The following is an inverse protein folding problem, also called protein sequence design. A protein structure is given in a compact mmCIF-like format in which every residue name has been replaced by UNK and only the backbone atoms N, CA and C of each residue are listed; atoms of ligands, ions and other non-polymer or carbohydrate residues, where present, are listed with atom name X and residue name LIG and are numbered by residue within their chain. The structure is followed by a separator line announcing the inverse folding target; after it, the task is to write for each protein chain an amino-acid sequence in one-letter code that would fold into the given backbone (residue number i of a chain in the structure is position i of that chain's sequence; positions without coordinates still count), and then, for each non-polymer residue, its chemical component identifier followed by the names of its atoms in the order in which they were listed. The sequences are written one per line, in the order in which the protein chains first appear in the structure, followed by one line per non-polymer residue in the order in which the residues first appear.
data_IF_331708654965
#
_entry.id   IF_331708654965
#
_cell.length_a   1.000
_cell.length_b   1.000
_cell.length_c   1.000
_cell.angle_alpha   90.00
_cell.angle_beta   90.00
_cell.angle_gamma   90.00
#
_symmetry.space_group_name_H-M   'P 1'
#
loop_
_entity.id
_entity.type
_entity.pdbx_description
1 polymer ?
#
# COMPACT_ATOMS: atom_id res chain seq x y z
N UNK A 1 -10.99 12.95 22.38
CA UNK A 1 -12.16 11.58 21.95
C UNK A 1 -13.66 12.07 22.48
N UNK A 2 -14.57 12.07 21.38
CA UNK A 2 -16.27 12.58 21.52
C UNK A 2 -16.79 11.48 21.66
N UNK A 3 -17.96 11.65 22.70
CA UNK A 3 -19.17 10.50 23.05
C UNK A 3 -19.53 10.44 22.34
N UNK A 4 -19.82 9.02 21.92
CA UNK A 4 -20.97 8.71 20.39
C UNK A 4 -22.29 9.16 20.51
N UNK A 5 -22.82 9.66 21.63
CA UNK A 5 -23.89 9.78 22.27
C UNK A 5 -24.62 11.43 22.12
N UNK A 6 -23.58 12.01 23.02
CA UNK A 6 -23.74 13.16 23.27
C UNK A 6 -22.80 14.37 22.82
N UNK A 7 -21.50 14.19 21.79
CA UNK A 7 -20.72 14.44 21.78
C UNK A 7 -19.80 15.40 22.36
N UNK A 8 -19.80 15.40 23.98
CA UNK A 8 -18.92 15.74 24.81
C UNK A 8 -17.56 14.99 24.62
N UNK A 9 -16.64 15.75 25.35
CA UNK A 9 -14.88 15.00 24.75
C UNK A 9 -14.57 14.49 26.43
N UNK A 10 -15.13 14.52 27.18
CA UNK A 10 -15.12 13.92 28.55
C UNK A 10 -15.57 13.02 28.68
N UNK A 11 -14.93 11.83 28.76
CA UNK A 11 -14.89 10.45 29.38
C UNK A 11 -14.09 9.64 30.58
N UNK A 12 -14.55 9.15 31.55
CA UNK A 12 -13.61 8.12 31.73
C UNK A 12 -13.12 6.50 31.56
N UNK A 13 -12.25 6.20 31.53
CA UNK A 13 -12.20 4.52 31.77
C UNK A 13 -12.39 3.92 32.42
N UNK A 14 -13.59 2.62 32.97
CA UNK A 14 -14.54 1.96 33.60
C UNK A 14 -13.69 0.68 33.64
N UNK A 15 -13.12 -0.11 32.20
CA UNK A 15 -12.26 -1.29 32.27
C UNK A 15 -11.63 -1.19 31.01
N UNK A 16 -10.62 -2.19 31.34
CA UNK A 16 -9.00 -2.04 30.30
C UNK A 16 -8.44 -3.89 29.94
N UNK A 17 -9.03 -4.16 28.89
CA UNK A 17 -8.64 -5.85 28.14
C UNK A 17 -7.66 -6.00 27.24
N UNK A 18 -6.94 -6.34 27.64
CA UNK A 18 -5.84 -6.44 26.46
C UNK A 18 -5.64 -7.60 25.76
N UNK A 19 -5.88 -7.48 24.32
CA UNK A 19 -5.27 -8.82 23.44
C UNK A 19 -4.03 -8.59 22.81
N UNK A 20 -3.90 -10.32 22.14
CA UNK A 20 -2.88 -9.71 21.05
C UNK A 20 -2.36 -8.80 20.30
N UNK A 21 -3.86 -8.14 19.87
CA UNK A 21 -3.46 -7.09 18.68
C UNK A 21 -4.33 -6.12 18.78
N UNK A 22 -4.81 -6.06 20.05
CA UNK A 22 -5.16 -4.40 20.30
C UNK A 22 -5.32 -4.30 21.98
N UNK A 23 -5.76 -3.18 22.59
CA UNK A 23 -6.84 -2.71 23.73
C UNK A 23 -7.92 -2.47 23.59
N UNK A 24 -8.58 -3.17 24.27
CA UNK A 24 -9.95 -2.76 24.18
C UNK A 24 -10.23 -2.16 25.49
N UNK A 25 -11.08 -0.68 25.46
CA UNK A 25 -11.13 0.45 26.36
C UNK A 25 -12.22 0.39 26.78
N UNK A 26 -13.60 0.22 27.94
CA UNK A 26 -15.03 0.52 28.04
C UNK A 26 -15.07 2.00 28.56
N UNK A 27 -15.40 2.71 28.44
CA UNK A 27 -15.60 4.42 28.42
C UNK A 27 -16.92 4.78 29.16
N UNK A 28 -17.45 6.08 29.84
CA UNK A 28 -18.35 6.36 30.61
C UNK A 28 -17.91 7.60 30.07
N UNK A 29 -19.23 8.01 29.51
CA UNK A 29 -19.25 9.67 29.43
C UNK A 29 -19.39 10.34 30.81
N UNK A 30 -18.69 11.04 31.27
CA UNK A 30 -18.96 11.73 32.40
C UNK A 30 -20.28 12.91 32.15
N UNK A 31 -20.61 13.10 30.90
CA UNK A 31 -21.90 14.29 30.83
C UNK A 31 -22.91 13.48 30.82
N UNK A 32 -23.03 12.37 29.99
CA UNK A 32 -24.36 11.25 29.45
C UNK A 32 -24.56 10.74 30.38
N UNK A 33 -23.09 9.51 31.13
CA UNK A 33 -23.22 8.56 31.70
C UNK A 33 -23.60 7.51 30.63
N UNK A 34 -23.42 7.71 29.46
CA UNK A 34 -23.81 6.23 28.41
C UNK A 34 -21.94 5.86 28.75
N UNK A 35 -22.41 4.27 28.60
CA UNK A 35 -21.19 3.82 28.18
C UNK A 35 -20.94 3.44 26.58
N UNK A 36 -19.30 3.44 26.39
CA UNK A 36 -19.29 3.06 24.67
C UNK A 36 -17.55 2.29 24.58
N UNK A 37 -17.63 1.50 23.73
CA UNK A 37 -15.87 1.15 23.94
C UNK A 37 -15.57 1.41 23.09
N UNK A 38 -14.12 2.14 23.09
CA UNK A 38 -12.60 2.11 22.15
C UNK A 38 -11.70 0.87 22.10
N UNK A 39 -11.06 0.84 20.79
CA UNK A 39 -10.02 -0.16 20.61
C UNK A 39 -8.49 0.64 20.33
N UNK A 40 -7.90 0.00 20.90
CA UNK A 40 -6.40 1.09 20.57
C UNK A 40 -5.15 -0.42 19.79
N UNK A 41 -5.25 0.10 18.90
CA UNK A 41 -4.20 -0.61 17.95
C UNK A 41 -3.30 -0.27 17.56
N UNK A 42 -1.88 -1.29 17.16
CA UNK A 42 -1.12 -0.82 16.63
C UNK A 42 -1.21 -0.76 14.80
N UNK A 43 -1.25 0.74 14.32
CA UNK A 43 -1.30 0.98 13.04
C UNK A 43 0.48 1.26 12.68
N UNK A 44 0.62 0.38 12.00
CA UNK A 44 1.98 0.33 11.15
C UNK A 44 1.13 1.19 9.72
N UNK A 45 1.83 2.72 9.99
CA UNK A 45 2.00 3.16 8.89
C UNK A 45 2.75 3.68 8.25
N UNK A 46 2.84 2.90 6.66
CA UNK A 46 3.40 3.64 5.91
C UNK A 46 3.34 4.81 5.06
N UNK A 47 4.60 5.62 5.10
CA UNK A 47 4.28 6.70 3.50
C UNK A 47 4.96 6.32 2.52
N UNK A 48 3.97 6.98 1.49
CA UNK A 48 4.50 7.06 0.32
C UNK A 48 5.30 8.38 0.01
N UNK A 49 6.74 8.41 0.20
CA UNK A 49 7.07 9.98 -0.77
C UNK A 49 7.33 10.00 -2.05
N UNK A 50 6.14 10.78 -2.74
CA UNK A 50 6.20 11.34 -3.84
C UNK A 50 7.51 11.49 -4.54
N UNK A 51 7.40 12.00 -6.07
CA UNK A 51 8.40 12.23 -6.29
C UNK A 51 8.60 14.22 -6.28
N UNK A 52 7.41 14.78 -6.42
CA UNK A 52 7.17 15.93 -5.67
C UNK A 52 7.28 16.76 -4.30
N UNK A 53 7.41 15.06 -3.86
CA UNK A 53 8.02 15.32 -1.89
C UNK A 53 6.62 15.35 -0.96
N UNK A 54 5.37 14.80 -1.97
CA UNK A 54 4.22 15.15 -1.05
C UNK A 54 4.22 13.57 -0.13
N UNK A 55 3.52 13.19 0.50
CA UNK A 55 3.77 12.38 1.64
C UNK A 55 1.99 11.92 1.64
N UNK A 56 1.79 10.48 1.28
CA UNK A 56 0.43 9.79 1.15
C UNK A 56 0.88 8.28 2.00
N UNK A 57 -0.17 8.04 3.17
CA UNK A 57 -0.11 6.48 3.83
C UNK A 57 -0.52 5.93 1.90
N UNK A 58 0.29 4.36 2.13
CA UNK A 58 0.20 3.47 1.77
C UNK A 58 -0.95 2.86 0.75
N UNK A 59 -1.31 2.71 -0.17
CA UNK A 59 -2.94 1.82 -0.44
C UNK A 59 -2.61 1.09 -1.39
N UNK A 60 -2.47 -0.31 -0.99
CA UNK A 60 -2.83 -1.56 -1.43
C UNK A 60 -3.85 -1.46 -2.58
N UNK A 61 -5.12 -0.66 -3.03
CA UNK A 61 -5.85 -0.94 -3.66
C UNK A 61 -5.41 0.05 -5.03
N UNK A 62 -4.58 1.04 -4.67
CA UNK A 62 -3.25 1.86 -5.89
C UNK A 62 -2.57 1.08 -6.24
N UNK A 63 -1.81 0.02 -5.70
CA UNK A 63 -1.07 -0.30 -5.98
C UNK A 63 -1.67 -2.02 -6.87
N UNK A 64 -2.12 -2.30 -6.36
CA UNK A 64 -3.22 -3.30 -6.92
C UNK A 64 -3.86 -3.25 -8.14
N UNK A 65 -4.35 -1.87 -8.82
CA UNK A 65 -4.91 -1.26 -9.67
C UNK A 65 -3.83 -0.99 -10.56
N UNK A 66 -3.20 -0.57 -10.46
CA UNK A 66 -1.55 -0.48 -11.40
C UNK A 66 -1.20 -1.50 -11.83
N UNK A 67 -0.81 -2.08 -10.98
CA UNK A 67 -0.82 -3.56 -12.06
C UNK A 67 -1.39 -4.57 -12.46
N UNK A 68 -3.31 -4.35 -12.37
CA UNK A 68 -4.11 -5.14 -13.05
C UNK A 68 -4.43 -4.27 -14.19
N UNK A 69 -3.92 -2.80 -14.37
CA UNK A 69 -3.78 -2.25 -15.88
C UNK A 69 -2.84 -2.76 -17.02
N UNK A 70 -2.01 -2.94 -15.93
CA UNK A 70 -0.42 -3.61 -16.87
C UNK A 70 -0.90 -4.85 -17.22
N UNK A 71 -1.21 -5.82 -16.84
CA UNK A 71 -2.12 -6.96 -17.03
C UNK A 71 -2.95 -7.09 -17.58
N UNK A 72 -4.00 -6.25 -18.04
CA UNK A 72 -5.01 -5.80 -18.46
C UNK A 72 -4.91 -6.96 -19.60
N UNK A 73 -5.59 -8.00 -20.48
CA UNK A 73 -5.79 -8.82 -21.28
C UNK A 73 -4.44 -9.77 -21.86
N UNK A 74 -3.88 -9.64 -20.41
CA UNK A 74 -2.88 -10.91 -20.56
C UNK A 74 -3.27 -12.14 -19.97
N UNK A 75 -2.56 -13.72 -20.13
CA UNK A 75 -2.99 -14.63 -19.46
C UNK A 75 -2.07 -14.82 -18.25
N UNK A 76 -2.65 -13.66 -17.22
CA UNK A 76 -2.46 -13.35 -15.96
C UNK A 76 -3.36 -13.51 -14.78
N UNK A 77 -3.70 -14.50 -14.22
CA UNK A 77 -4.60 -15.13 -13.51
C UNK A 77 -4.50 -13.65 -12.35
N UNK A 78 -5.75 -13.50 -11.71
CA UNK A 78 -6.01 -12.67 -10.58
C UNK A 78 -4.76 -13.24 -9.27
N UNK A 79 -4.69 -14.50 -9.06
CA UNK A 79 -4.30 -15.30 -8.22
C UNK A 79 -2.83 -14.59 -8.04
N UNK A 80 -2.07 -14.69 -9.34
CA UNK A 80 -1.09 -14.35 -9.62
C UNK A 80 -0.45 -12.72 -9.16
N UNK A 81 -1.61 -11.68 -9.81
CA UNK A 81 -1.51 -10.61 -9.83
C UNK A 81 -1.05 -10.20 -7.60
N UNK A 82 -2.27 -10.59 -6.80
CA UNK A 82 -2.58 -10.58 -5.55
C UNK A 82 -1.16 -10.90 -5.03
N UNK A 83 -0.77 -12.33 -5.11
CA UNK A 83 0.76 -13.06 -5.11
C UNK A 83 1.87 -11.82 -4.86
N UNK A 84 1.77 -11.05 -6.36
CA UNK A 84 2.67 -10.30 -6.50
C UNK A 84 2.53 -8.88 -5.26
N UNK A 85 1.50 -8.34 -4.99
CA UNK A 85 1.23 -7.16 -4.20
C UNK A 85 1.47 -7.87 -2.64
N UNK A 86 1.04 -8.97 -2.07
CA UNK A 86 1.48 -9.30 -0.77
C UNK A 86 2.86 -9.71 -0.92
N UNK A 87 3.82 -9.64 -1.85
CA UNK A 87 5.21 -9.80 -2.06
C UNK A 87 5.48 -8.57 -1.35
N UNK A 88 5.04 -7.80 -2.18
CA UNK A 88 5.68 -6.14 -2.20
C UNK A 88 5.22 -5.73 -0.76
N UNK A 89 4.04 -5.53 -0.39
CA UNK A 89 3.88 -5.32 1.06
C UNK A 89 5.03 -5.85 2.01
N UNK A 90 4.84 -7.09 2.07
CA UNK A 90 5.73 -8.22 2.69
C UNK A 90 6.88 -7.44 3.10
N UNK A 91 7.61 -7.21 2.11
CA UNK A 91 8.90 -6.51 1.76
C UNK A 91 9.18 -4.91 1.74
N UNK A 92 7.72 -3.98 1.63
CA UNK A 92 8.09 -2.55 2.50
C UNK A 92 7.59 -3.27 3.73
N UNK A 93 6.84 -3.29 4.47
CA UNK A 93 7.07 -3.39 6.12
C UNK A 93 7.93 -4.09 6.93
N UNK A 94 8.38 -5.18 5.93
CA UNK A 94 9.33 -5.30 6.63
C UNK A 94 10.67 -5.08 6.68
N UNK A 95 10.81 -3.94 6.13
CA UNK A 95 12.30 -3.05 5.70
C UNK A 95 11.99 -2.56 7.27
N UNK A 96 11.09 -2.09 7.97
CA UNK A 96 10.88 -1.11 9.67
C UNK A 96 10.83 0.01 9.02
N UNK A 97 10.56 0.71 8.09
CA UNK A 97 11.04 2.04 7.00
C UNK A 97 9.78 2.92 7.37
N UNK A 98 9.32 3.78 8.40
CA UNK A 98 8.29 4.76 8.01
C UNK A 98 7.93 5.59 6.81
N UNK A 99 8.79 5.71 6.33
CA UNK A 99 8.85 6.59 4.97
C UNK A 99 9.66 5.56 3.46
N UNK A 100 9.17 5.19 2.30
CA UNK A 100 9.53 4.57 1.24
C UNK A 100 8.91 5.46 0.01
N UNK A 101 10.49 6.05 -0.34
CA UNK A 101 10.14 6.67 -1.93
C UNK A 101 9.12 5.29 -2.99
N UNK A 102 8.29 6.26 -3.87
CA UNK A 102 7.30 6.42 -5.03
C UNK A 102 7.96 4.87 -5.86
N UNK A 103 9.36 5.87 -6.25
CA UNK A 103 10.21 5.12 -7.21
C UNK A 103 10.54 3.81 -7.21
N UNK A 104 11.28 3.22 -5.10
CA UNK A 104 11.17 2.22 -5.20
C UNK A 104 9.95 1.02 -5.23
N UNK A 105 9.09 1.74 -5.09
CA UNK A 105 7.87 0.66 -5.29
C UNK A 105 7.91 0.23 -6.80
N UNK A 106 7.89 1.01 -7.25
CA UNK A 106 7.53 1.35 -8.91
C UNK A 106 8.95 -0.14 -9.09
N UNK A 107 10.20 0.26 -9.04
CA UNK A 107 10.73 -0.60 -9.27
C UNK A 107 10.85 -1.97 -8.37
N UNK A 108 10.28 -2.42 -7.58
CA UNK A 108 9.91 -3.32 -7.52
C UNK A 108 8.87 -4.07 -7.82
N UNK A 109 7.41 -3.03 -8.23
CA UNK A 109 7.14 -4.15 -9.15
C UNK A 109 7.13 -4.33 -10.50
N UNK A 110 8.36 -3.62 -10.70
CA UNK A 110 8.64 -4.07 -12.54
C UNK A 110 9.82 -5.10 -12.44
N UNK A 111 10.37 -5.33 -10.97
CA UNK A 111 11.13 -7.00 -10.94
C UNK A 111 10.74 -8.12 -10.67
N UNK A 112 9.26 -7.55 -10.32
CA UNK A 112 7.91 -8.74 -10.10
C UNK A 112 7.58 -9.34 -11.65
N UNK A 113 6.73 -8.44 -12.15
CA UNK A 113 6.44 -8.27 -13.57
C UNK A 113 7.12 -8.93 -14.51
N UNK A 114 8.96 -8.23 -14.26
CA UNK A 114 9.36 -9.01 -15.62
C UNK A 114 9.76 -10.31 -16.05
N UNK A 115 9.82 -11.22 -15.04
CA UNK A 115 9.56 -12.70 -15.21
C UNK A 115 8.06 -13.47 -15.69
N UNK A 116 7.19 -12.28 -15.09
CA UNK A 116 5.63 -13.15 -15.50
C UNK A 116 5.42 -12.78 -16.68
N UNK A 117 4.99 -11.40 -17.09
CA UNK A 117 5.07 -11.11 -18.87
C UNK A 117 5.67 -9.60 -18.93
N UNK A 118 6.77 -10.27 -20.07
CA UNK A 118 7.84 -8.90 -20.82
C UNK A 118 6.24 -7.81 -21.07
N UNK A 119 5.34 -8.11 -21.22
CA UNK A 119 4.06 -7.19 -22.12
C UNK A 119 3.82 -6.26 -21.07
N UNK A 120 3.47 -7.00 -19.82
CA UNK A 120 3.32 -6.18 -19.19
C UNK A 120 4.16 -5.49 -18.12
N UNK A 121 5.11 -6.00 -17.96
CA UNK A 121 6.17 -5.17 -17.66
C UNK A 121 6.20 -3.96 -18.30
N UNK A 122 6.41 -3.67 -20.10
CA UNK A 122 6.58 -2.88 -20.74
C UNK A 122 5.45 -1.89 -20.48
N UNK A 123 4.22 -2.20 -20.25
CA UNK A 123 3.19 -1.34 -20.22
C UNK A 123 3.30 -0.64 -18.68
N UNK A 124 3.52 -1.32 -17.89
CA UNK A 124 4.00 -0.54 -16.04
C UNK A 124 5.24 0.36 -16.49
N UNK A 125 6.24 0.12 -16.93
CA UNK A 125 8.06 1.18 -17.35
C UNK A 125 7.19 2.28 -17.91
N UNK A 126 6.17 2.12 -18.81
CA UNK A 126 5.85 3.00 -19.85
C UNK A 126 5.33 4.29 -19.42
N UNK A 127 4.83 3.77 -18.29
CA UNK A 127 4.30 4.59 -17.05
C UNK A 127 4.56 5.42 -15.99
N UNK A 128 5.52 4.63 -15.59
CA UNK A 128 6.00 4.37 -14.15
C UNK A 128 7.60 5.47 -14.30
N UNK A 129 8.43 4.93 -15.41
CA UNK A 129 9.25 5.53 -16.02
C UNK A 129 9.51 6.79 -16.80
N UNK A 130 7.76 7.26 -17.30
CA UNK A 130 7.54 8.50 -18.13
C UNK A 130 8.30 8.47 -19.37
N UNK A 131 7.96 7.45 -19.93
CA UNK A 131 8.66 6.93 -21.53
C UNK A 131 7.18 7.82 -22.07
N UNK A 132 8.15 8.92 -22.76
CA UNK A 132 7.48 10.03 -23.47
C UNK A 132 7.33 9.74 -25.02
N UNK A 133 8.92 9.51 -25.44
CA UNK A 133 9.47 9.14 -26.53
C UNK A 133 9.21 7.37 -26.94
N UNK A 134 9.69 7.73 -28.51
CA UNK A 134 9.63 5.97 -28.96
C UNK A 134 10.63 5.88 -28.46
N UNK A 135 11.85 6.83 -28.86
CA UNK A 135 13.24 6.07 -28.87
C UNK A 135 13.89 5.01 -27.60
N UNK A 136 13.24 6.42 -26.50
CA UNK A 136 13.00 5.59 -24.78
C UNK A 136 12.30 4.02 -24.43
N UNK A 137 11.50 4.03 -25.50
CA UNK A 137 10.99 2.93 -25.33
C UNK A 137 11.82 1.87 -26.24
N UNK A 138 12.19 2.48 -27.19
CA UNK A 138 13.03 1.00 -28.15
C UNK A 138 14.46 1.12 -27.06
N UNK A 139 14.97 1.83 -26.47
CA UNK A 139 15.95 1.23 -26.05
C UNK A 139 15.55 0.32 -24.48
N UNK A 140 14.35 0.83 -23.84
CA UNK A 140 13.52 -0.23 -22.92
C UNK A 140 13.68 -1.83 -23.31
N UNK A 141 12.68 -2.02 -24.70
CA UNK A 141 13.19 -2.88 -25.05
C UNK A 141 13.72 -3.58 -25.52
N UNK A 142 15.05 -2.80 -25.80
CA UNK A 142 16.26 -3.81 -26.09
C UNK A 142 16.37 -4.22 -25.31
N UNK A 143 17.14 -3.13 -23.99
CA UNK A 143 17.40 -4.06 -22.84
C UNK A 143 16.74 -4.77 -22.06
N UNK A 144 15.28 -5.06 -22.01
CA UNK A 144 14.50 -6.07 -21.79
C UNK A 144 14.68 -7.50 -22.33
N UNK A 145 15.29 -7.74 -23.82
CA UNK A 145 15.09 -8.90 -24.66
C UNK A 145 17.13 -9.01 -24.53
N UNK A 146 18.05 -8.27 -24.46
CA UNK A 146 19.20 -8.33 -24.11
C UNK A 146 19.05 -9.82 -22.71
N UNK A 147 18.73 -9.02 -21.66
CA UNK A 147 18.51 -9.32 -20.54
C UNK A 147 17.83 -11.23 -20.33
N UNK A 148 17.15 -11.43 -21.37
CA UNK A 148 16.22 -12.62 -21.50
C UNK A 148 16.78 -13.52 -22.31
N UNK A 149 18.20 -13.09 -23.33
CA UNK A 149 18.55 -13.65 -23.75
C UNK A 149 19.82 -14.28 -23.24
#
# INVERSE_FOLDING_TARGET
MQCPYCARPDSRVVDTRATNESIRRRRECLNCHKRFTTYEQITEQLLIVKRDGRREPFDRHKLMQGIRIACAKRPIAMADIERIVNQIEEQLFGSGRAEVRSEVIGQIVLEKLKPLDPLAYIRFAIVYLEIDDVEALRRELDRLMAERG
#
